data_IF_572866294541
#
_entry.id   IF_572866294541
#
_cell.length_a   1.000
_cell.length_b   1.000
_cell.length_c   1.000
_cell.angle_alpha   90.00
_cell.angle_beta   90.00
_cell.angle_gamma   90.00
#
_symmetry.space_group_name_H-M   'P 1'
#
loop_
_entity.id
_entity.type
_entity.pdbx_description
1 polymer ?
#
# COMPACT_ATOMS: atom_id res chain seq x y z
N UNK A 1 -2.70 -21.58 -24.20
CA UNK A 1 -2.01 -20.87 -23.57
C UNK A 1 -1.68 -21.14 -22.10
N UNK A 2 -0.56 -21.51 -21.87
CA UNK A 2 -0.19 -21.73 -20.44
C UNK A 2 -0.40 -20.37 -19.39
N UNK A 3 -0.67 -20.47 -18.32
CA UNK A 3 -0.49 -19.45 -17.11
C UNK A 3 -0.36 -19.79 -16.14
N UNK A 4 1.42 -19.01 -15.53
CA UNK A 4 2.12 -19.42 -14.32
C UNK A 4 1.83 -18.14 -13.89
N UNK A 5 1.79 -18.35 -12.20
CA UNK A 5 1.78 -17.63 -11.72
C UNK A 5 2.79 -16.76 -10.68
N UNK A 6 3.03 -15.76 -10.95
CA UNK A 6 4.31 -15.29 -10.19
C UNK A 6 4.08 -14.08 -9.06
N UNK A 7 4.63 -14.86 -7.91
CA UNK A 7 4.48 -14.03 -6.45
C UNK A 7 5.69 -13.04 -6.53
N UNK A 8 5.48 -12.13 -5.88
CA UNK A 8 6.43 -10.87 -5.22
C UNK A 8 6.39 -11.08 -3.76
N UNK A 9 6.85 -11.17 -2.94
CA UNK A 9 6.84 -10.84 -1.62
C UNK A 9 6.68 -9.21 -0.86
N UNK A 10 6.21 -9.40 0.34
CA UNK A 10 5.91 -7.72 1.12
C UNK A 10 8.08 -7.24 1.06
N UNK A 11 8.49 -8.08 0.70
CA UNK A 11 10.06 -7.69 1.24
C UNK A 11 10.74 -7.26 -0.39
N UNK A 12 10.05 -7.76 -1.50
CA UNK A 12 10.87 -7.38 -2.54
C UNK A 12 10.35 -5.86 -3.02
N UNK A 13 11.41 -5.15 -2.69
CA UNK A 13 11.44 -3.63 -2.90
C UNK A 13 11.64 -3.33 -4.39
N UNK A 14 11.88 -4.10 -4.82
CA UNK A 14 12.63 -3.66 -6.20
C UNK A 14 11.08 -3.33 -7.18
N UNK A 15 10.59 -4.39 -6.52
CA UNK A 15 8.65 -3.86 -7.13
C UNK A 15 7.95 -3.29 -6.46
N UNK A 16 8.08 -3.46 -4.89
CA UNK A 16 7.07 -3.15 -4.37
C UNK A 16 7.62 -1.50 -3.63
N UNK A 17 7.06 -0.54 -4.00
CA UNK A 17 7.44 1.02 -3.20
C UNK A 17 6.20 1.19 -2.06
N UNK A 18 6.71 1.34 -0.83
CA UNK A 18 6.17 1.79 0.46
C UNK A 18 6.58 3.03 0.61
N UNK A 19 4.94 4.16 0.79
CA UNK A 19 5.47 4.95 1.60
C UNK A 19 4.51 5.15 2.78
N UNK A 20 5.08 6.40 3.36
CA UNK A 20 4.24 7.00 4.71
C UNK A 20 5.56 5.50 5.85
N UNK A 21 5.11 5.37 7.00
CA UNK A 21 5.20 4.57 8.15
C UNK A 21 4.14 3.35 7.69
N UNK A 22 5.80 2.17 7.70
CA UNK A 22 5.80 1.06 7.29
C UNK A 22 6.41 0.07 8.23
N UNK A 23 5.82 -1.03 9.05
CA UNK A 23 6.21 -1.86 9.40
C UNK A 23 6.83 -3.04 8.37
N UNK A 24 7.84 -3.44 7.86
CA UNK A 24 8.35 -4.36 6.81
C UNK A 24 8.55 -5.80 7.43
N UNK A 25 9.48 -5.54 8.48
CA UNK A 25 9.79 -7.03 9.34
C UNK A 25 8.73 -7.94 9.84
N UNK A 26 7.66 -7.63 9.87
CA UNK A 26 6.52 -8.32 10.43
C UNK A 26 6.68 -9.70 10.20
N UNK A 27 6.34 -10.67 10.94
CA UNK A 27 6.42 -12.04 10.72
C UNK A 27 4.95 -12.76 11.42
N UNK A 28 3.87 -13.35 10.18
CA UNK A 28 3.23 -14.21 10.85
C UNK A 28 2.77 -15.66 11.03
N UNK A 29 2.39 -16.33 11.95
CA UNK A 29 2.59 -17.58 12.70
C UNK A 29 0.98 -18.31 12.54
N UNK A 30 0.58 -18.72 11.51
CA UNK A 30 -0.71 -19.17 11.80
C UNK A 30 -0.67 -21.17 12.13
N UNK A 31 -0.65 -21.13 13.31
CA UNK A 31 -0.30 -22.16 14.35
C UNK A 31 -1.84 -23.36 14.05
N UNK A 32 -3.01 -22.95 13.20
CA UNK A 32 -4.35 -23.48 12.74
C UNK A 32 -3.50 -24.43 11.30
N UNK A 33 -2.55 -23.66 10.74
CA UNK A 33 -2.11 -24.29 9.43
C UNK A 33 -0.98 -24.43 9.37
N UNK A 34 -0.32 -24.50 10.20
CA UNK A 34 1.19 -24.73 10.14
C UNK A 34 2.48 -23.65 9.31
N UNK A 35 1.12 -22.28 8.82
CA UNK A 35 2.09 -21.80 8.08
C UNK A 35 3.21 -20.39 8.41
N UNK A 36 3.82 -19.78 8.37
CA UNK A 36 4.73 -18.95 9.01
C UNK A 36 5.01 -18.15 7.59
N UNK A 37 5.50 -17.08 8.03
CA UNK A 37 5.89 -16.50 6.70
C UNK A 37 6.24 -14.44 7.11
N UNK A 38 6.48 -13.77 6.10
CA UNK A 38 7.09 -12.56 6.52
C UNK A 38 5.74 -11.55 5.69
N UNK A 39 5.76 -9.76 6.25
CA UNK A 39 4.38 -9.38 6.53
C UNK A 39 4.79 -7.79 6.86
N UNK A 40 4.03 -7.08 5.75
CA UNK A 40 3.91 -5.30 6.11
C UNK A 40 2.72 -4.80 6.33
N UNK A 41 3.07 -4.09 7.13
CA UNK A 41 1.70 -3.36 8.18
C UNK A 41 2.06 -2.06 8.53
N UNK A 42 0.91 -1.24 8.40
CA UNK A 42 1.25 -0.16 8.71
C UNK A 42 -0.85 0.20 9.79
N UNK A 43 -0.52 0.95 10.40
CA UNK A 43 -2.19 1.29 10.99
C UNK A 43 -1.67 3.22 10.73
N UNK A 44 -0.79 4.12 9.27
CA UNK A 44 -1.49 5.33 9.07
C UNK A 44 -1.98 4.55 7.94
N UNK A 45 -3.28 5.73 8.01
CA UNK A 45 -4.12 6.10 7.19
C UNK A 45 -3.72 6.69 5.62
N UNK A 46 -2.65 7.14 5.69
CA UNK A 46 -1.97 7.53 4.62
C UNK A 46 -1.30 6.58 3.50
N UNK A 47 -0.83 5.15 4.41
CA UNK A 47 0.47 4.75 3.95
C UNK A 47 0.18 3.87 2.87
N UNK A 48 0.75 3.97 1.85
CA UNK A 48 0.62 3.00 0.20
C UNK A 48 1.44 2.22 -0.02
N UNK A 49 1.36 1.36 -0.69
CA UNK A 49 2.34 0.40 -1.65
C UNK A 49 1.53 0.59 -3.04
N UNK A 50 2.63 0.89 -3.48
CA UNK A 50 2.81 1.13 -5.14
C UNK A 50 3.57 -0.43 -5.92
N UNK A 51 2.74 -1.26 -6.36
CA UNK A 51 3.12 -2.69 -6.83
C UNK A 51 3.22 -2.46 -8.49
N UNK A 52 4.33 -2.11 -8.92
CA UNK A 52 4.84 -2.20 -10.78
C UNK A 52 4.81 -3.48 -11.01
N UNK A 53 3.50 -3.77 -12.28
CA UNK A 53 4.17 -5.54 -13.04
C UNK A 53 5.56 -5.51 -13.54
N UNK A 54 6.60 -6.22 -13.36
CA UNK A 54 7.31 -6.57 -14.23
C UNK A 54 7.65 -6.80 -15.47
N UNK A 55 6.37 -7.74 -15.62
CA UNK A 55 6.03 -8.13 -17.35
C UNK A 55 4.46 -7.87 -17.29
N UNK A 56 3.73 -8.20 -18.94
CA UNK A 56 2.52 -8.28 -18.44
C UNK A 56 1.77 -9.43 -18.19
N UNK A 57 0.67 -8.83 -17.70
CA UNK A 57 -0.37 -9.91 -17.26
C UNK A 57 -1.61 -10.21 -16.87
N UNK A 58 -2.00 -10.84 -17.26
CA UNK A 58 -4.03 -11.47 -17.04
C UNK A 58 -4.48 -11.30 -15.95
N UNK A 59 -4.17 -11.38 -14.61
CA UNK A 59 -4.58 -11.07 -13.73
C UNK A 59 -3.25 -10.53 -12.81
N UNK A 60 -4.01 -10.05 -11.38
CA UNK A 60 -2.89 -9.74 -10.20
C UNK A 60 -4.19 -9.87 -9.15
N UNK A 61 -3.57 -10.80 -7.72
CA UNK A 61 -4.09 -10.75 -6.41
C UNK A 61 -3.03 -10.27 -5.52
N UNK A 62 -3.91 -9.66 -4.50
CA UNK A 62 -3.41 -9.05 -3.85
C UNK A 62 -3.17 -10.13 -2.26
N UNK A 63 -2.40 -10.54 -1.67
CA UNK A 63 -2.49 -11.19 -0.18
C UNK A 63 -2.16 -10.38 1.24
N UNK A 64 -3.33 -10.59 2.01
CA UNK A 64 -3.21 -9.71 3.21
C UNK A 64 -3.52 -10.51 4.20
N UNK A 65 -3.31 -9.77 5.45
CA UNK A 65 -4.35 -10.96 6.47
C UNK A 65 -5.61 -9.85 7.25
N UNK A 66 -6.01 -10.44 7.16
CA UNK A 66 -8.21 -9.36 7.41
C UNK A 66 -7.48 -8.99 9.22
N UNK A 67 -8.45 -7.90 9.29
CA UNK A 67 -8.08 -7.38 10.70
C UNK A 67 -9.29 -7.50 11.72
N UNK A 68 -9.63 -7.87 13.01
CA UNK A 68 -10.78 -7.64 13.63
C UNK A 68 -11.00 -6.06 13.78
N UNK A 69 -10.14 -5.20 13.73
CA UNK A 69 -10.10 -3.48 14.17
C UNK A 69 -10.17 -2.78 13.56
N UNK A 70 -10.70 -2.78 11.80
CA UNK A 70 -9.88 -1.64 11.23
C UNK A 70 -9.39 -1.98 10.28
N UNK A 71 -10.09 -2.49 9.21
CA UNK A 71 -9.39 -3.08 8.17
C UNK A 71 -10.02 -2.48 6.66
N UNK A 72 -10.00 -1.07 6.32
CA UNK A 72 -10.35 -0.53 5.02
C UNK A 72 -9.49 0.06 4.49
N UNK A 73 -9.67 -0.41 3.13
CA UNK A 73 -8.38 0.05 2.17
C UNK A 73 -9.01 0.76 0.78
N UNK A 74 -8.03 1.38 -0.02
CA UNK A 74 -8.73 1.41 -1.52
C UNK A 74 -7.39 0.89 -2.12
N UNK A 75 -7.86 0.38 -3.72
CA UNK A 75 -7.07 0.14 -4.40
C UNK A 75 -7.53 0.45 -6.03
N UNK A 76 -5.93 0.71 -6.49
CA UNK A 76 -6.26 1.67 -7.85
C UNK A 76 -5.20 1.15 -8.71
N UNK A 77 -5.42 0.75 -9.98
CA UNK A 77 -5.00 0.60 -11.27
C UNK A 77 -4.65 1.52 -12.33
N UNK A 78 -3.22 1.61 -12.43
CA UNK A 78 -2.82 2.69 -13.61
C UNK A 78 -3.41 4.15 -13.74
N UNK A 79 -3.78 4.41 -12.09
CA UNK A 79 -4.15 5.66 -11.82
C UNK A 79 -2.74 6.50 -11.16
N UNK A 80 -2.51 7.93 -11.38
CA UNK A 80 -2.46 8.62 -10.92
C UNK A 80 -2.83 8.83 -9.02
N UNK A 81 -1.13 9.23 -8.22
CA UNK A 81 -1.90 9.65 -6.88
C UNK A 81 -2.45 10.63 -6.40
N UNK A 82 -2.90 11.15 -7.19
CA UNK A 82 -4.50 12.02 -7.09
C UNK A 82 -5.65 11.70 -7.33
N UNK A 83 -5.70 10.40 -7.72
CA UNK A 83 -7.33 9.86 -7.95
C UNK A 83 -8.02 9.90 -7.13
N UNK A 84 -9.44 10.16 -7.58
CA UNK A 84 -10.52 10.32 -6.62
C UNK A 84 -10.71 8.55 -6.19
N UNK A 85 -11.11 8.74 -5.03
CA UNK A 85 -11.91 7.46 -4.09
C UNK A 85 -13.37 7.55 -5.21
N UNK A 86 -13.60 6.29 -5.83
CA UNK A 86 -14.68 6.28 -6.70
C UNK A 86 -14.57 4.52 -7.02
N UNK A 87 -16.00 4.44 -6.27
CA UNK A 87 -16.52 2.75 -6.76
C UNK A 87 -16.62 2.48 -8.23
N UNK A 88 -16.30 3.40 -8.83
CA UNK A 88 -16.22 2.73 -10.70
C UNK A 88 -14.52 2.40 -11.00
N UNK A 89 -14.46 0.74 -11.29
CA UNK A 89 -13.67 0.65 -11.65
C UNK A 89 -12.47 0.62 -12.56
N UNK A 90 -13.05 1.34 -13.24
CA UNK A 90 -12.33 2.18 -14.36
C UNK A 90 -11.22 3.37 -14.27
N UNK A 91 -12.27 4.32 -13.24
CA UNK A 91 -11.42 5.92 -13.23
C UNK A 91 -11.27 5.63 -11.78
N UNK A 92 -11.10 4.92 -10.66
CA UNK A 92 -10.31 5.25 -9.30
C UNK A 92 -10.46 4.36 -8.39
N UNK A 93 -10.23 4.71 -6.81
CA UNK A 93 -9.72 3.45 -5.99
C UNK A 93 -11.48 2.81 -5.74
N UNK A 94 -11.05 1.43 -5.90
CA UNK A 94 -11.73 0.36 -5.25
C UNK A 94 -11.74 0.19 -3.94
N UNK A 95 -12.79 0.37 -3.02
CA UNK A 95 -12.91 -0.22 -1.39
C UNK A 95 -12.93 -1.80 -1.52
N UNK A 96 -12.09 -1.82 -0.71
CA UNK A 96 -11.40 -3.25 0.15
C UNK A 96 -11.87 -3.53 1.79
N UNK A 97 -12.97 -3.89 2.14
CA UNK A 97 -13.27 -4.58 3.66
C UNK A 97 -12.64 -6.04 3.71
N UNK A 98 -11.14 -5.63 4.40
CA UNK A 98 -10.66 -6.76 4.77
C UNK A 98 -10.59 -6.90 6.35
N UNK A 99 -11.83 -6.37 6.84
CA UNK A 99 -12.30 -6.65 8.06
C UNK A 99 -12.98 -8.10 8.60
N UNK A 100 -12.51 -8.44 9.64
CA UNK A 100 -12.93 -10.31 10.10
C UNK A 100 -12.87 -9.62 11.45
N UNK A 101 -14.02 -9.54 12.13
CA UNK A 101 -13.88 -9.45 13.96
C UNK A 101 -13.39 -10.39 14.53
N UNK A 102 -13.31 -11.43 14.19
CA UNK A 102 -12.76 -12.94 14.90
C UNK A 102 -11.34 -13.31 14.07
N UNK A 103 -10.62 -12.46 13.77
CA UNK A 103 -9.10 -12.25 13.38
C UNK A 103 -8.19 -11.73 14.63
N UNK A 104 -7.85 -13.12 15.06
CA UNK A 104 -6.65 -12.28 16.01
C UNK A 104 -5.29 -12.31 15.40
N UNK A 105 -5.37 -12.19 14.75
CA UNK A 105 -4.28 -11.94 13.28
C UNK A 105 -3.00 -12.71 13.60
N UNK A 106 -3.59 -13.86 13.41
CA UNK A 106 -3.07 -14.96 13.56
C UNK A 106 -3.00 -15.93 12.34
N UNK A 107 -4.21 -15.58 11.31
CA UNK A 107 -5.01 -16.25 10.30
C UNK A 107 -3.31 -16.29 9.27
N UNK A 108 -3.50 -17.13 8.00
CA UNK A 108 -2.52 -17.44 6.99
C UNK A 108 -3.00 -16.15 6.50
N UNK A 109 -2.11 -15.50 4.88
CA UNK A 109 -2.68 -14.58 4.51
C UNK A 109 -3.55 -15.21 3.07
N UNK A 110 -4.42 -14.06 3.31
CA UNK A 110 -5.63 -14.59 1.96
C UNK A 110 -6.30 -13.47 0.45
N UNK A 111 -6.12 -14.10 0.15
CA UNK A 111 -6.75 -13.35 -0.98
C UNK A 111 -7.86 -11.95 -0.79
N UNK A 112 -7.56 -11.10 -0.64
CA UNK A 112 -8.25 -9.47 0.14
C UNK A 112 -9.07 -8.97 -1.70
N UNK A 113 -7.88 -9.03 -2.60
CA UNK A 113 -8.56 -8.36 -3.98
C UNK A 113 -7.78 -8.87 -5.05
N UNK A 114 -8.61 -8.80 -6.37
CA UNK A 114 -7.86 -9.55 -7.47
C UNK A 114 -8.54 -8.99 -8.47
N UNK A 115 -8.28 -8.81 -9.70
CA UNK A 115 -8.38 -7.99 -11.01
C UNK A 115 -7.95 -8.92 -11.81
N UNK A 116 -8.88 -9.57 -12.76
CA UNK A 116 -8.65 -10.14 -13.93
C UNK A 116 -8.88 -9.14 -15.04
N UNK A 117 -7.76 -9.27 -15.83
CA UNK A 117 -7.77 -8.29 -17.47
C UNK A 117 -7.68 -8.81 -18.76
N UNK A 118 -8.44 -8.11 -19.62
CA UNK A 118 -9.39 -9.02 -20.88
C UNK A 118 -7.89 -8.81 -21.92
N UNK A 119 -6.77 -8.42 -21.46
CA UNK A 119 -5.80 -8.91 -22.55
C UNK A 119 -4.51 -8.75 -21.53
N UNK A 120 -3.20 -9.39 -22.10
CA UNK A 120 -2.01 -8.76 -20.88
C UNK A 120 -1.25 -7.69 -21.41
N UNK A 121 -1.06 -6.81 -20.00
CA UNK A 121 -0.62 -5.33 -19.96
C UNK A 121 -0.07 -5.44 -18.73
N UNK A 122 1.17 -4.31 -18.90
CA UNK A 122 1.70 -4.48 -17.74
C UNK A 122 1.48 -2.85 -17.05
N UNK A 123 0.48 -3.29 -15.56
CA UNK A 123 -0.05 -2.33 -14.83
C UNK A 123 0.53 -1.78 -13.92
N UNK A 124 0.19 -0.65 -13.09
CA UNK A 124 0.39 0.04 -12.08
C UNK A 124 -0.19 -0.23 -10.90
N UNK A 125 -0.19 -1.07 -9.75
CA UNK A 125 -1.33 -1.23 -8.74
C UNK A 125 -1.16 -0.22 -7.56
N UNK A 126 -1.77 0.61 -7.11
CA UNK A 126 -1.72 1.10 -5.95
C UNK A 126 -2.64 0.95 -5.16
N UNK A 127 -2.26 0.58 -3.73
CA UNK A 127 -3.11 0.10 -2.79
C UNK A 127 -3.18 1.08 -1.61
N UNK A 128 -3.84 1.28 -1.01
CA UNK A 128 -3.77 2.55 0.58
C UNK A 128 -4.73 2.36 1.75
N UNK A 129 -4.33 2.28 2.62
CA UNK A 129 -4.83 2.15 4.01
C UNK A 129 -5.84 3.45 3.86
N UNK A 130 -7.23 2.93 4.32
CA UNK A 130 -7.98 3.98 4.35
C UNK A 130 -8.69 4.29 5.82
N UNK A 131 -9.14 5.53 6.23
CA UNK A 131 -9.84 5.90 7.75
C UNK A 131 -11.28 4.78 7.20
N UNK A 132 -11.11 4.01 8.69
CA UNK A 132 -12.19 2.81 8.38
C UNK A 132 -13.33 3.50 10.32
N UNK A 133 -14.54 4.18 9.74
CA UNK A 133 -15.50 5.04 10.41
C UNK A 133 -15.92 3.88 11.57
N UNK A 134 -16.27 2.48 11.19
CA UNK A 134 -16.50 1.52 11.61
C UNK A 134 -15.94 0.93 13.16
N UNK A 135 -14.81 1.90 13.15
CA UNK A 135 -13.51 1.34 14.29
C UNK A 135 -12.90 2.63 14.73
N UNK A 136 -13.46 3.86 14.79
CA UNK A 136 -13.62 5.22 15.16
C UNK A 136 -12.28 5.78 14.36
N UNK A 137 -12.12 5.41 12.93
CA UNK A 137 -11.15 6.07 11.74
C UNK A 137 -9.54 5.37 12.19
N UNK A 138 -9.77 3.94 13.09
CA UNK A 138 -8.90 2.90 13.02
C UNK A 138 -8.76 2.22 11.99
N UNK A 139 -7.51 1.92 11.21
CA UNK A 139 -7.26 1.05 10.18
C UNK A 139 -5.89 0.45 10.12
N UNK A 140 -6.10 -0.80 9.65
CA UNK A 140 -4.05 -1.45 9.88
C UNK A 140 -4.38 -2.08 8.60
N UNK A 141 -3.64 -2.09 8.04
CA UNK A 141 -3.47 -2.18 6.31
C UNK A 141 -2.09 -3.71 6.33
N UNK A 142 -2.28 -4.67 5.62
CA UNK A 142 -1.29 -5.70 5.82
C UNK A 142 -1.05 -6.02 4.47
N UNK A 143 0.29 -6.38 4.12
CA UNK A 143 0.60 -6.75 2.77
C UNK A 143 1.56 -7.78 2.91
N UNK A 144 1.42 -9.26 2.38
CA UNK A 144 1.97 -10.71 2.46
C UNK A 144 2.85 -10.67 1.13
N UNK A 145 1.73 -10.65 0.17
CA UNK A 145 2.22 -10.74 -1.68
C UNK A 145 1.35 -9.92 -2.32
N UNK A 146 2.09 -9.87 -4.04
CA UNK A 146 1.18 -9.63 -4.82
C UNK A 146 1.64 -11.08 -5.38
N UNK A 147 0.75 -11.12 -6.41
CA UNK A 147 0.83 -12.72 -7.38
C UNK A 147 0.15 -11.97 -8.22
N UNK A 148 0.65 -12.13 -9.61
CA UNK A 148 0.36 -11.80 -11.16
C UNK A 148 0.57 -13.06 -12.25
N UNK A 149 -0.87 -13.63 -12.68
CA UNK A 149 -0.77 -14.13 -13.61
C UNK A 149 -0.42 -13.90 -15.13
N UNK A 150 0.79 -14.54 -15.74
CA UNK A 150 1.07 -14.37 -17.15
C UNK A 150 1.18 -15.73 -17.59
N UNK A 151 0.45 -15.32 -19.17
CA UNK A 151 0.68 -16.14 -20.30
C UNK A 151 2.21 -16.66 -20.21
N UNK A 152 2.58 -17.87 -20.64
CA UNK A 152 3.66 -18.30 -21.33
C UNK A 152 3.58 -18.11 -22.67
N UNK A 153 5.10 -17.80 -23.44
CA UNK A 153 5.19 -17.81 -24.34
C UNK A 153 5.71 -18.76 -25.30
N UNK A 154 5.88 -19.89 -24.47
CA UNK A 154 7.15 -21.02 -23.96
C UNK A 154 6.77 -22.29 -24.74
N UNK A 155 4.94 -21.48 -25.79
CA UNK A 155 4.97 -22.91 -26.61
C UNK A 155 5.00 -22.22 -28.11
N UNK A 156 6.55 -21.53 -28.74
CA UNK A 156 6.45 -21.52 -30.10
C UNK A 156 5.89 -23.03 -30.58
N UNK A 157 4.72 -22.76 -30.73
CA UNK A 157 4.24 -23.98 -31.76
C UNK A 157 5.00 -23.88 -32.81
N UNK A 158 5.38 -25.30 -33.08
CA UNK A 158 6.09 -25.20 -34.72
C UNK A 158 5.06 -24.98 -35.28
N UNK A 159 5.27 -23.81 -36.06
CA UNK A 159 4.44 -23.56 -37.36
C UNK A 159 4.99 -25.11 -38.54
N UNK A 160 4.60 -26.10 -38.27
CA UNK A 160 4.66 -26.98 -39.03
C UNK A 160 3.91 -26.30 -40.56
N UNK A 161 4.92 -26.13 -40.71
CA UNK A 161 4.86 -25.23 -42.14
C UNK A 161 4.54 -26.79 -43.45
N UNK A 162 3.69 -26.93 -43.65
CA UNK A 162 2.88 -27.57 -44.49
C UNK A 162 3.26 -26.87 -45.59
N UNK A 163 4.35 -27.53 -46.16
CA UNK A 163 4.86 -27.09 -47.23
C UNK A 163 4.17 -27.89 -48.07
N UNK A 164 2.89 -27.55 -48.59
CA UNK A 164 2.26 -27.86 -49.86
C UNK A 164 2.82 -27.01 -51.11
N UNK A 165 3.64 -27.58 -52.07
CA UNK A 165 3.72 -26.76 -53.00
C UNK A 165 2.47 -26.45 -53.82
N UNK A 166 2.61 -25.17 -53.86
CA UNK A 166 2.08 -24.87 -55.62
C UNK A 166 2.89 -23.70 -55.98
N UNK A 167 2.97 -23.60 -57.59
CA UNK A 167 3.65 -22.79 -58.33
C UNK A 167 3.14 -21.68 -58.40
N UNK A 168 3.49 -20.67 -59.09
CA UNK A 168 3.19 -19.58 -59.92
C UNK A 168 2.33 -18.56 -59.32
N UNK A 169 1.80 -17.43 -59.32
CA UNK A 169 1.84 -16.13 -60.39
C UNK A 169 2.39 -15.08 -60.31
N UNK A 170 3.50 -14.48 -60.89
CA UNK A 170 3.95 -13.42 -60.99
C UNK A 170 2.89 -12.23 -61.08
N UNK A 171 2.87 -10.82 -59.84
CA UNK A 171 2.56 -9.58 -60.29
C UNK A 171 3.14 -8.36 -59.39
N UNK A 172 3.77 -7.61 -60.08
CA UNK A 172 4.72 -6.78 -59.48
C UNK A 172 3.79 -5.78 -59.45
N UNK A 173 4.19 -4.67 -58.19
CA UNK A 173 3.44 -3.14 -58.21
C UNK A 173 4.59 -2.45 -56.93
N UNK A 174 5.24 -2.12 -57.62
CA UNK A 174 6.35 -0.88 -56.72
C UNK A 174 5.48 0.13 -55.77
N UNK A 175 5.66 0.23 -54.65
CA UNK A 175 5.63 2.13 -54.63
C UNK A 175 6.82 2.15 -53.56
N UNK A 176 6.78 2.92 -53.62
CA UNK A 176 8.34 3.64 -52.88
C UNK A 176 7.80 4.51 -51.90
N UNK A 177 9.15 4.77 -51.13
CA UNK A 177 9.32 5.42 -50.15
C UNK A 177 8.73 6.25 -49.11
N UNK A 178 8.54 6.58 -48.16
CA UNK A 178 8.79 7.82 -47.19
C UNK A 178 9.80 7.28 -45.94
N UNK A 179 10.97 7.93 -45.80
CA UNK A 179 11.33 8.03 -44.91
C UNK A 179 11.09 9.35 -43.66
N UNK A 180 11.27 8.93 -42.24
CA UNK A 180 11.19 10.22 -40.87
C UNK A 180 12.07 9.16 -40.05
N UNK A 181 13.14 9.24 -39.76
CA UNK A 181 13.77 8.89 -38.93
C UNK A 181 13.93 10.14 -37.73
N UNK A 182 12.97 10.36 -36.52
CA UNK A 182 13.28 11.46 -35.94
C UNK A 182 13.92 11.42 -34.60
N UNK A 183 14.99 11.80 -34.54
CA UNK A 183 16.08 11.74 -33.83
C UNK A 183 16.02 13.04 -32.49
N UNK A 184 15.53 12.60 -31.56
CA UNK A 184 15.35 13.66 -29.99
C UNK A 184 16.49 13.69 -29.73
N UNK A 185 17.47 15.21 -30.04
CA UNK A 185 18.42 15.09 -29.15
C UNK A 185 18.32 16.39 -28.59
N UNK A 186 18.96 16.44 -27.39
CA UNK A 186 19.30 17.27 -26.38
C UNK A 186 18.67 18.89 -26.80
N UNK A 187 18.70 19.01 -25.25
CA UNK A 187 18.84 20.55 -24.85
C UNK A 187 18.69 20.43 -23.48
N UNK A 188 19.89 20.22 -22.59
CA UNK A 188 20.14 20.79 -21.49
C UNK A 188 20.06 22.49 -21.45
N UNK A 189 19.53 23.21 -20.31
CA UNK A 189 19.35 24.31 -20.28
C UNK A 189 21.07 24.43 -18.99
N UNK A 190 22.39 24.99 -19.84
CA UNK A 190 22.91 25.71 -18.93
C UNK A 190 23.02 27.13 -19.18
N UNK A 191 22.36 27.16 -17.43
CA UNK A 191 21.96 28.96 -16.88
C UNK A 191 23.71 29.10 -16.25
N UNK A 192 24.65 29.88 -16.94
CA UNK A 192 25.31 30.70 -16.75
C UNK A 192 24.96 32.33 -17.17
N UNK A 193 24.50 33.39 -16.50
CA UNK A 193 24.26 34.50 -17.38
C UNK A 193 24.52 36.08 -15.90
N UNK A 194 25.29 36.25 -15.80
CA UNK A 194 26.04 37.13 -15.06
C UNK A 194 25.92 38.35 -15.71
N UNK A 195 26.22 39.43 -14.63
CA UNK A 195 25.65 40.79 -15.33
C UNK A 195 23.96 41.55 -15.34
N UNK A 196 23.51 42.18 -14.21
CA UNK A 196 23.99 44.01 -14.19
C UNK A 196 23.31 44.23 -13.00
N UNK A 197 23.90 45.13 -11.97
CA UNK A 197 23.81 46.61 -10.66
C UNK A 197 22.98 47.03 -11.56
N UNK A 198 21.39 47.28 -11.27
CA UNK A 198 20.85 48.26 -11.13
C UNK A 198 19.99 48.52 -9.43
N UNK A 199 20.28 49.26 -8.91
CA UNK A 199 19.48 49.97 -7.51
C UNK A 199 18.27 49.73 -8.08
N UNK A 200 17.34 49.38 -7.30
CA UNK A 200 16.24 49.75 -7.36
C UNK A 200 16.03 50.42 -5.49
N UNK A 201 15.29 51.59 -5.01
CA UNK A 201 15.34 51.82 -3.76
C UNK A 201 14.32 50.81 -3.14
N UNK A 202 14.72 50.14 -1.83
CA UNK A 202 14.15 49.64 -1.15
C UNK A 202 13.32 50.57 -0.44
N UNK A 203 12.27 50.55 0.40
CA UNK A 203 11.45 50.87 1.45
C UNK A 203 9.86 51.13 0.63
N UNK A 204 8.75 50.91 0.98
CA UNK A 204 8.73 49.93 2.55
C UNK A 204 7.62 49.00 2.46
N UNK A 205 8.09 47.50 2.06
CA UNK A 205 7.17 46.35 2.56
C UNK A 205 7.36 45.79 3.89
N UNK A 206 7.45 46.54 5.27
CA UNK A 206 8.15 45.49 6.28
C UNK A 206 7.21 45.91 7.89
N UNK A 207 5.25 46.11 7.22
CA UNK A 207 4.72 46.62 8.05
C UNK A 207 3.56 45.81 8.33
N UNK A 208 3.52 45.00 7.26
CA UNK A 208 2.08 43.56 7.30
C UNK A 208 2.60 42.61 8.03
N UNK A 209 3.59 42.15 8.19
CA UNK A 209 3.44 40.46 8.56
C UNK A 209 3.74 40.74 9.88
N UNK A 210 3.43 41.46 10.67
CA UNK A 210 3.00 41.60 12.38
C UNK A 210 2.00 41.53 12.39
N UNK A 211 0.76 42.06 11.49
CA UNK A 211 -0.57 42.31 12.13
C UNK A 211 -1.31 40.87 11.52
N UNK A 212 -0.99 40.71 9.88
CA UNK A 212 -1.35 39.24 9.46
C UNK A 212 -1.18 38.10 10.82
N UNK A 213 0.02 37.83 11.96
CA UNK A 213 -0.12 36.84 12.60
C UNK A 213 -0.97 36.79 13.77
N UNK A 214 -0.74 38.13 14.35
CA UNK A 214 -1.41 38.33 15.09
C UNK A 214 -3.46 38.02 15.08
N UNK A 215 -3.50 38.40 13.86
CA UNK A 215 -5.49 37.46 13.47
C UNK A 215 -4.90 36.31 13.01
N UNK A 216 -4.02 35.74 12.78
CA UNK A 216 -4.33 34.34 12.15
C UNK A 216 -3.83 33.16 13.56
N UNK A 217 -2.91 33.78 14.47
CA UNK A 217 -2.90 33.34 16.06
C UNK A 217 -4.20 33.20 16.88
N UNK A 218 -5.23 34.47 16.36
CA UNK A 218 -6.55 34.65 17.47
C UNK A 218 -7.46 33.63 16.60
N UNK A 219 -7.69 33.43 15.35
CA UNK A 219 -8.09 32.61 14.32
C UNK A 219 -8.07 31.35 14.84
N UNK A 220 -7.10 30.87 15.09
CA UNK A 220 -6.43 29.47 15.51
C UNK A 220 -7.20 29.20 17.23
N UNK A 221 -6.59 29.81 17.97
CA UNK A 221 -7.71 30.04 19.27
C UNK A 221 -8.59 29.51 19.26
N UNK A 222 -9.54 30.78 17.82
CA UNK A 222 -11.11 30.62 18.16
C UNK A 222 -11.39 29.30 17.90
N UNK A 223 -10.88 28.91 16.62
CA UNK A 223 -11.39 27.16 16.30
C UNK A 223 -11.09 26.19 17.41
N UNK A 224 -9.77 26.20 17.97
CA UNK A 224 -9.65 25.29 18.75
C UNK A 224 -10.56 25.43 20.13
N UNK A 225 -10.66 26.35 20.81
CA UNK A 225 -11.45 26.57 21.90
C UNK A 225 -13.34 26.49 21.29
N UNK A 226 -13.72 26.76 20.04
CA UNK A 226 -14.83 25.91 19.77
C UNK A 226 -14.75 24.18 19.35
N UNK A 227 -13.62 23.77 18.92
CA UNK A 227 -13.52 22.16 19.23
C UNK A 227 -13.61 21.57 20.71
N UNK A 228 -13.11 22.36 21.27
CA UNK A 228 -12.87 21.87 22.86
C UNK A 228 -14.04 22.07 23.17
N UNK A 229 -14.82 23.37 23.27
CA UNK A 229 -16.20 23.55 23.57
C UNK A 229 -17.49 22.41 23.23
N UNK A 230 -17.71 22.36 21.86
CA UNK A 230 -18.27 21.24 21.08
C UNK A 230 -17.64 19.23 21.27
N UNK A 231 -17.03 19.27 22.08
CA UNK A 231 -16.77 18.12 22.85
C UNK A 231 -17.16 17.90 24.33
N UNK A 232 -17.47 19.48 25.13
CA UNK A 232 -17.81 19.15 26.27
C UNK A 232 -19.51 18.92 25.99
N UNK A 233 -20.20 19.20 25.23
CA UNK A 233 -21.76 19.59 24.88
C UNK A 233 -22.12 18.34 24.67
N UNK A 234 -21.30 16.64 24.32
CA UNK A 234 -21.85 15.26 23.87
C UNK A 234 -21.30 14.78 25.55
N UNK A 235 -21.24 15.49 26.32
CA UNK A 235 -20.93 14.52 27.93
C UNK A 235 -22.12 15.12 29.04
N UNK A 236 -22.93 16.21 29.10
CA UNK A 236 -24.04 16.03 29.58
C UNK A 236 -25.59 15.37 29.68
N UNK A 237 -25.50 14.33 28.66
CA UNK A 237 -26.56 13.88 28.55
C UNK A 237 -27.15 12.78 29.37
N UNK A 238 -26.28 12.08 29.78
CA UNK A 238 -26.53 10.71 30.79
C UNK A 238 -26.32 11.19 32.55
N UNK A 239 -27.37 11.58 32.80
CA UNK A 239 -27.32 11.68 33.94
C UNK A 239 -29.30 11.95 33.99
N UNK A 240 -29.95 11.40 35.08
CA UNK A 240 -30.96 11.30 35.39
C UNK A 240 -32.90 10.82 34.87
N UNK A 241 -33.05 9.48 34.37
CA UNK A 241 -34.17 9.18 35.20
C UNK A 241 -34.69 8.00 36.09
N UNK A 242 -33.96 8.03 37.23
CA UNK A 242 -34.01 6.97 38.01
C UNK A 242 -35.57 6.44 37.99
N UNK A 243 -36.26 5.00 38.41
CA UNK A 243 -37.66 4.96 38.45
C UNK A 243 -37.27 3.28 38.48
N UNK A 244 -36.99 2.32 39.26
CA UNK A 244 -37.84 1.55 40.03
C UNK A 244 -37.82 0.15 39.93
N UNK A 245 -37.90 -0.76 40.39
CA UNK A 245 -36.82 -2.11 39.77
C UNK A 245 -38.84 -3.07 39.51
N UNK A 246 -37.92 -3.76 38.55
CA UNK A 246 -38.91 -5.48 38.58
C UNK A 246 -38.00 -6.44 38.48
N UNK A 247 -37.93 -7.78 39.19
CA UNK A 247 -37.17 -8.68 39.62
C UNK A 247 -38.15 -9.41 38.21
N UNK A 248 -37.44 -10.41 37.44
CA UNK A 248 -37.83 -11.34 36.43
C UNK A 248 -36.15 -11.80 36.44
N UNK A 249 -36.13 -13.15 36.69
CA UNK A 249 -35.13 -14.11 36.17
C UNK A 249 -35.12 -14.27 35.19
N UNK A 250 -33.47 -13.66 34.66
CA UNK A 250 -33.48 -14.18 33.28
C UNK A 250 -32.00 -14.97 33.15
N UNK A 251 -32.56 -16.32 32.64
CA UNK A 251 -31.06 -17.24 32.54
C UNK A 251 -30.00 -15.99 32.10
N UNK A 252 -28.59 -16.34 32.64
CA UNK A 252 -27.55 -15.57 31.88
C UNK A 252 -27.06 -16.17 30.89
N UNK A 253 -27.04 -15.23 29.95
CA UNK A 253 -26.19 -15.38 28.19
C UNK A 253 -25.28 -14.26 28.73
N UNK A 254 -23.64 -14.96 28.80
CA UNK A 254 -22.52 -14.28 28.99
C UNK A 254 -22.31 -13.75 27.42
N UNK A 255 -22.25 -12.42 27.26
CA UNK A 255 -21.57 -11.78 26.23
C UNK A 255 -20.38 -11.37 26.68
N UNK A 256 -19.25 -12.08 26.49
CA UNK A 256 -17.84 -11.97 26.56
C UNK A 256 -17.80 -10.64 25.36
N UNK A 257 -17.37 -9.93 26.40
CA UNK A 257 -16.60 -8.70 26.10
C UNK A 257 -15.52 -9.20 25.73
N UNK A 258 -15.21 -9.55 24.22
CA UNK A 258 -13.52 -9.50 23.33
C UNK A 258 -13.31 -8.79 22.98
N UNK A 259 -12.65 -8.09 24.57
CA UNK A 259 -11.33 -7.09 24.05
C UNK A 259 -10.47 -7.19 23.17
N UNK A 260 -11.02 -6.74 22.00
CA UNK A 260 -9.24 -6.63 20.76
C UNK A 260 -8.33 -5.51 21.73
N UNK A 261 -7.45 -6.12 22.22
CA UNK A 261 -6.37 -6.02 22.88
C UNK A 261 -5.69 -5.77 21.52
N UNK A 262 -5.10 -4.23 21.08
CA UNK A 262 -4.64 -3.25 20.45
C UNK A 262 -3.09 -3.65 20.29
N UNK A 263 -2.63 -4.99 19.61
CA UNK A 263 -1.15 -5.65 20.10
C UNK A 263 0.09 -4.34 19.61
N UNK A 264 0.40 -3.80 20.50
CA UNK A 264 1.38 -3.14 20.08
C UNK A 264 2.39 -3.99 20.60
N UNK A 265 2.92 -4.91 19.25
CA UNK A 265 4.03 -5.63 19.22
C UNK A 265 5.53 -4.41 19.80
N UNK A 266 5.93 -4.68 20.92
CA UNK A 266 7.11 -3.73 21.48
C UNK A 266 7.67 -4.93 21.24
N UNK A 267 8.66 -4.90 19.78
CA UNK A 267 9.84 -5.54 19.98
C UNK A 267 11.03 -5.08 20.72
N UNK A 268 11.03 -6.04 21.66
CA UNK A 268 11.95 -6.56 22.73
C UNK A 268 13.48 -7.11 22.30
N UNK A 269 14.36 -5.95 21.64
CA UNK A 269 15.60 -6.06 20.58
C UNK A 269 16.40 -6.95 21.93
N UNK A 270 16.15 -8.63 21.91
CA UNK A 270 17.40 -9.07 22.42
C UNK A 270 18.23 -9.23 21.96
N UNK A 271 19.53 -8.33 22.66
CA UNK A 271 20.70 -7.87 22.22
C UNK A 271 21.98 -9.26 22.90
N UNK A 272 21.79 -10.14 21.88
CA UNK A 272 22.50 -11.68 22.01
C UNK A 272 24.05 -11.04 21.78
N UNK A 273 24.47 -11.43 23.38
CA UNK A 273 26.23 -11.18 23.53
C UNK A 273 26.53 -12.50 22.80
N UNK A 274 27.85 -12.23 22.12
CA UNK A 274 28.33 -13.12 21.70
C UNK A 274 29.38 -13.36 22.42
N UNK A 275 29.29 -14.82 23.44
CA UNK A 275 30.33 -15.15 24.23
C UNK A 275 31.36 -15.28 23.11
N UNK A 276 32.97 -14.74 23.41
CA UNK A 276 34.25 -15.11 22.61
C UNK A 276 34.92 -16.13 22.84
N UNK A 277 34.44 -17.67 22.36
CA UNK A 277 34.75 -18.77 22.46
C UNK A 277 36.81 -19.30 22.69
N UNK A 278 37.44 -19.19 23.40
CA UNK A 278 38.58 -19.11 23.59
C UNK A 278 39.27 -20.55 23.02
N UNK A 279 39.88 -20.09 22.15
CA UNK A 279 40.64 -21.86 21.50
C UNK A 279 41.54 -21.90 22.26
N UNK A 280 41.54 -23.46 22.81
CA UNK A 280 43.03 -24.02 23.42
C UNK A 280 43.51 -23.95 22.06
N UNK A 281 45.15 -23.69 21.81
CA UNK A 281 46.10 -24.64 21.16
C UNK A 281 46.43 -25.84 21.87
N UNK A 282 46.38 -26.83 21.25
CA UNK A 282 47.25 -27.88 21.93
C UNK A 282 48.02 -28.01 20.88
N UNK A 283 49.44 -27.88 20.53
CA UNK A 283 51.02 -28.29 20.17
C UNK A 283 51.17 -29.67 20.18
N UNK A 284 51.24 -30.58 18.87
CA UNK A 284 51.76 -31.52 18.85
C UNK A 284 53.19 -31.80 18.66
N UNK A 285 54.51 -32.13 19.54
CA UNK A 285 55.68 -32.00 19.27
C UNK A 285 55.49 -33.34 18.25
N UNK A 286 56.30 -33.61 16.99
CA UNK A 286 56.99 -34.45 16.42
C UNK A 286 58.27 -35.05 16.63
N UNK A 287 58.92 -35.62 17.45
CA UNK A 287 60.23 -36.56 17.02
C UNK A 287 60.04 -37.32 15.97
#
# INVERSE_FOLDING_TARGET
>A
MSLRNISYSNEDRNHLQYTSSWFIDGVYNATNTGQSGTLASSNDNSANVTFKFPQAATAVYYYGIRRCCGGLYAVCIDCGPSASITNDTSTGFQTISAVNKSDDGKNPPVVLWSQIFPSPAVHTVVLTNQFDDRFNGISQITVASFVIQVEDDANPATASTSSAGVASITSITSITSITSITSITSTLPSATGQHSSSGIPLKPFLVGLLGGMMVLVLLILAITMWYRQRRRINHTKTRGTGGIPSSVASTGSSTSRDSCSTFVTTTTKTSRDTAQGKALDAGVKQE
#
